data_IF_039348359812
#
_entry.id   IF_039348359812
#
_cell.length_a   1.000
_cell.length_b   1.000
_cell.length_c   1.000
_cell.angle_alpha   90.00
_cell.angle_beta   90.00
_cell.angle_gamma   90.00
#
_symmetry.space_group_name_H-M   'P 1'
#
loop_
_entity.id
_entity.type
_entity.pdbx_description
1 polymer ?
#
# COMPACT_ATOMS: atom_id res chain seq x y z
N UNK A 1 29.72 -48.77 -27.10
CA UNK A 1 28.88 -48.43 -25.66
C UNK A 1 29.01 -46.92 -25.69
N UNK A 2 27.38 -46.35 -25.93
CA UNK A 2 27.52 -45.22 -25.76
C UNK A 2 27.29 -44.63 -24.57
N UNK A 3 27.59 -43.37 -24.13
CA UNK A 3 27.72 -42.92 -22.97
C UNK A 3 26.74 -41.69 -23.07
N UNK A 4 25.29 -42.46 -22.57
CA UNK A 4 23.96 -41.28 -22.42
C UNK A 4 24.55 -40.19 -21.30
N UNK A 5 24.81 -39.22 -21.71
CA UNK A 5 25.55 -37.96 -20.90
C UNK A 5 23.88 -37.46 -20.73
N UNK A 6 23.23 -37.54 -19.54
CA UNK A 6 21.78 -37.17 -19.06
C UNK A 6 22.35 -35.77 -18.89
N UNK A 7 21.92 -34.51 -19.59
CA UNK A 7 21.78 -33.42 -19.21
C UNK A 7 20.36 -33.17 -18.15
N UNK A 8 20.40 -32.80 -16.87
CA UNK A 8 19.48 -32.08 -16.12
C UNK A 8 18.86 -31.01 -16.96
N UNK A 9 17.83 -30.64 -17.36
CA UNK A 9 16.81 -29.46 -17.62
C UNK A 9 16.71 -28.88 -15.87
N UNK A 10 17.42 -28.13 -15.32
CA UNK A 10 16.51 -27.52 -14.02
C UNK A 10 15.47 -25.95 -14.88
N UNK A 11 14.38 -26.55 -14.68
CA UNK A 11 13.44 -25.70 -14.67
C UNK A 11 13.61 -24.13 -13.85
N UNK A 12 13.32 -23.35 -14.15
CA UNK A 12 13.24 -22.24 -13.22
C UNK A 12 12.55 -22.19 -12.38
N UNK A 13 12.93 -22.25 -11.14
CA UNK A 13 13.05 -22.79 -9.38
C UNK A 13 11.27 -21.57 -9.33
N UNK A 14 10.17 -21.64 -9.57
CA UNK A 14 8.99 -20.89 -9.71
C UNK A 14 9.06 -20.19 -8.59
N UNK A 15 8.85 -18.77 -8.29
CA UNK A 15 8.89 -18.09 -6.94
C UNK A 15 7.87 -18.55 -6.24
N UNK A 16 8.34 -18.17 -4.68
CA UNK A 16 7.39 -18.33 -3.96
C UNK A 16 6.58 -17.96 -3.84
N UNK A 17 4.98 -18.00 -3.34
CA UNK A 17 3.94 -17.46 -3.78
C UNK A 17 3.36 -16.12 -2.98
N UNK A 18 4.46 -16.21 -1.89
CA UNK A 18 4.13 -14.97 -1.40
C UNK A 18 4.76 -14.06 -1.81
N UNK A 19 6.19 -13.78 -2.54
CA UNK A 19 7.17 -13.27 -3.17
C UNK A 19 5.95 -12.67 -4.53
N UNK A 20 5.27 -13.99 -4.82
CA UNK A 20 4.35 -13.36 -5.80
C UNK A 20 3.16 -12.79 -5.77
N UNK A 21 2.69 -12.59 -4.77
CA UNK A 21 1.87 -11.57 -3.89
C UNK A 21 2.18 -10.53 -3.43
N UNK A 22 3.27 -10.11 -3.04
CA UNK A 22 4.25 -8.66 -2.66
C UNK A 22 4.14 -8.10 -4.19
N UNK A 23 4.66 -8.83 -5.38
CA UNK A 23 5.14 -8.49 -6.28
C UNK A 23 3.80 -7.71 -7.47
N UNK A 24 2.99 -8.44 -7.07
CA UNK A 24 1.43 -8.27 -7.76
C UNK A 24 0.52 -7.16 -7.43
N UNK A 25 0.74 -7.18 -5.93
CA UNK A 25 0.29 -5.69 -5.20
C UNK A 25 1.25 -4.50 -5.38
N UNK A 26 2.70 -4.53 -5.62
CA UNK A 26 3.09 -3.93 -6.24
C UNK A 26 2.99 -3.23 -7.34
N UNK A 27 3.09 -4.13 -8.78
CA UNK A 27 2.18 -4.08 -10.23
C UNK A 27 0.90 -3.03 -9.96
N UNK A 28 0.05 -3.39 -9.50
CA UNK A 28 -1.12 -3.18 -9.59
C UNK A 28 -1.29 -1.42 -8.63
N UNK A 29 -0.02 -1.39 -7.69
CA UNK A 29 -0.25 -0.05 -6.99
C UNK A 29 0.42 0.81 -7.97
N UNK A 30 1.44 0.48 -9.07
CA UNK A 30 2.19 1.32 -10.10
C UNK A 30 1.27 1.66 -11.19
N UNK A 31 0.50 0.63 -11.38
CA UNK A 31 -1.16 0.99 -12.64
C UNK A 31 -1.71 1.65 -12.07
N UNK A 32 -2.18 2.34 -10.59
CA UNK A 32 -3.10 3.22 -10.13
C UNK A 32 -2.33 4.71 -10.11
N UNK A 33 -1.23 5.24 -10.76
CA UNK A 33 -0.83 6.18 -10.47
C UNK A 33 -0.77 7.32 -11.30
N UNK A 34 -1.65 6.67 -12.58
CA UNK A 34 -2.33 7.57 -13.56
C UNK A 34 -3.78 8.21 -13.38
N UNK A 35 -4.17 7.53 -12.16
CA UNK A 35 -5.74 7.69 -12.63
C UNK A 35 -6.56 8.02 -10.75
N UNK A 36 -5.47 8.47 -9.86
CA UNK A 36 -5.99 8.58 -8.50
C UNK A 36 -6.80 10.15 -8.26
N UNK A 37 -7.19 10.75 -9.30
CA UNK A 37 -7.81 11.82 -8.61
C UNK A 37 -9.39 11.35 -8.08
N UNK A 38 -10.04 10.31 -8.29
CA UNK A 38 -11.24 9.73 -7.59
C UNK A 38 -11.12 9.80 -6.01
N UNK A 39 -12.01 9.53 -4.96
CA UNK A 39 -12.41 8.74 -3.48
C UNK A 39 -12.31 7.94 -3.50
N UNK A 40 -13.05 7.15 -4.56
CA UNK A 40 -12.96 5.71 -4.67
C UNK A 40 -11.55 4.75 -5.32
N UNK A 41 -10.63 5.30 -6.04
CA UNK A 41 -9.02 5.41 -6.48
C UNK A 41 -8.54 5.02 -5.29
N UNK A 42 -8.37 6.72 -4.37
CA UNK A 42 -8.07 6.85 -2.89
C UNK A 42 -7.95 5.63 -1.98
N UNK A 43 -9.14 4.89 -1.94
CA UNK A 43 -9.62 4.15 -1.08
C UNK A 43 -9.25 2.56 -1.82
N UNK A 44 -9.62 2.55 -2.83
CA UNK A 44 -8.96 1.43 -3.69
C UNK A 44 -6.77 0.78 -3.15
N UNK A 45 -6.47 2.20 -3.42
CA UNK A 45 -5.11 2.51 -3.01
C UNK A 45 -4.44 1.85 -2.20
N UNK A 46 -5.59 2.86 -0.50
CA UNK A 46 -4.96 2.47 0.69
C UNK A 46 -4.97 0.49 0.61
N UNK A 47 -6.16 0.26 0.35
CA UNK A 47 -6.66 -1.28 0.11
C UNK A 47 -5.35 -2.05 0.07
N UNK A 48 -4.80 -1.38 -1.05
CA UNK A 48 -3.35 -2.28 -2.10
C UNK A 48 -2.40 -2.21 -0.86
N UNK A 49 -2.35 -0.80 -0.50
CA UNK A 49 -1.08 -0.62 0.69
C UNK A 49 -1.46 -1.56 1.74
N UNK A 50 -2.23 -1.95 1.97
CA UNK A 50 -2.57 -2.66 3.87
C UNK A 50 -1.95 -4.01 3.20
N UNK A 51 -2.89 -4.36 1.96
CA UNK A 51 -2.24 -6.03 1.78
C UNK A 51 -1.06 -5.73 1.28
N UNK A 52 -0.33 -5.15 0.34
CA UNK A 52 1.53 -5.31 0.12
C UNK A 52 1.86 -5.31 1.80
N UNK A 53 1.74 -4.44 2.40
CA UNK A 53 2.64 -4.26 3.89
C UNK A 53 2.29 -5.45 4.16
N UNK A 54 0.64 -6.04 4.17
CA UNK A 54 0.89 -7.56 5.39
C UNK A 54 1.75 -8.42 4.32
N UNK A 55 1.41 -8.63 3.12
CA UNK A 55 2.32 -9.63 2.74
C UNK A 55 4.27 -9.07 2.69
N UNK A 56 4.79 -8.03 2.79
CA UNK A 56 5.57 -7.71 2.97
C UNK A 56 6.14 -8.74 4.48
N UNK A 57 5.24 -8.27 5.47
CA UNK A 57 5.29 -8.65 6.90
C UNK A 57 5.42 -10.20 7.08
N UNK A 58 4.42 -11.15 6.07
CA UNK A 58 4.54 -12.36 5.46
C UNK A 58 5.94 -12.94 4.86
N UNK A 59 6.48 -11.70 4.21
CA UNK A 59 7.76 -12.45 3.25
C UNK A 59 8.85 -12.11 4.61
N UNK A 60 8.72 -11.56 5.67
CA UNK A 60 9.82 -11.05 6.06
C UNK A 60 9.99 -12.15 7.13
N UNK A 61 8.41 -12.67 7.72
CA UNK A 61 8.08 -13.90 8.77
C UNK A 61 8.89 -15.34 8.34
N UNK A 62 9.54 -15.50 7.07
CA UNK A 62 9.57 -16.56 6.35
C UNK A 62 11.12 -17.05 7.00
N UNK A 63 11.58 -18.36 6.86
CA UNK A 63 12.88 -18.80 7.85
C UNK A 63 13.78 -18.05 6.27
N UNK A 64 13.57 -18.62 5.42
CA UNK A 64 14.81 -18.18 4.62
C UNK A 64 14.89 -16.67 4.25
N UNK A 65 13.86 -15.78 4.45
CA UNK A 65 14.47 -14.20 4.54
C UNK A 65 14.98 -14.17 5.75
N UNK A 66 14.29 -14.78 7.14
CA UNK A 66 15.46 -14.15 8.35
C UNK A 66 16.81 -14.45 8.34
N UNK A 67 16.51 -15.73 7.82
CA UNK A 67 18.57 -16.18 7.27
C UNK A 67 19.38 -15.30 6.74
N UNK A 68 18.40 -14.90 5.80
CA UNK A 68 19.35 -14.19 4.79
C UNK A 68 19.36 -12.56 5.20
N UNK A 69 18.68 -11.90 5.93
CA UNK A 69 18.43 -10.71 6.65
C UNK A 69 19.47 -11.07 7.52
N UNK A 70 20.25 -11.88 8.41
CA UNK A 70 20.81 -11.84 9.57
C UNK A 70 22.22 -12.13 9.48
N UNK A 71 22.62 -12.29 7.81
CA UNK A 71 24.04 -11.85 7.46
C UNK A 71 24.98 -10.86 7.39
N UNK A 72 25.88 -10.58 7.46
CA UNK A 72 26.83 -9.56 7.39
C UNK A 72 26.44 -8.37 6.88
N UNK A 73 26.09 -9.08 5.51
CA UNK A 73 26.10 -7.76 4.65
C UNK A 73 24.28 -7.46 4.01
N UNK A 74 23.72 -7.78 5.64
CA UNK A 74 22.07 -7.36 5.39
C UNK A 74 21.75 -6.19 6.28
N UNK A 75 22.32 -5.56 6.65
CA UNK A 75 22.56 -4.38 7.30
C UNK A 75 21.93 -3.05 6.53
N UNK A 76 22.42 -3.19 5.56
CA UNK A 76 22.20 -2.49 4.54
C UNK A 76 20.49 -2.69 3.89
N UNK A 77 20.10 -4.17 3.53
CA UNK A 77 18.77 -4.33 2.78
C UNK A 77 17.73 -4.37 3.78
N UNK A 78 18.16 -4.44 4.91
CA UNK A 78 17.24 -4.17 6.42
C UNK A 78 17.14 -3.19 6.84
N UNK A 79 17.77 -1.84 6.22
CA UNK A 79 17.58 -1.12 6.07
C UNK A 79 16.71 0.04 5.38
N UNK A 80 17.20 -0.40 4.18
CA UNK A 80 16.28 0.14 2.99
C UNK A 80 15.00 -0.65 3.14
N UNK A 81 14.76 -1.17 3.37
CA UNK A 81 13.59 -2.41 3.59
C UNK A 81 12.57 -1.76 5.21
N UNK A 82 13.21 -1.46 6.05
CA UNK A 82 12.83 -0.40 7.34
C UNK A 82 12.22 1.01 6.38
N UNK A 83 13.66 1.44 5.81
CA UNK A 83 13.02 3.34 5.31
C UNK A 83 11.55 2.72 4.22
N UNK A 84 11.57 1.99 3.73
CA UNK A 84 10.74 1.33 2.59
C UNK A 84 9.23 1.65 3.29
N UNK A 85 8.97 0.57 4.44
CA UNK A 85 8.16 0.62 5.03
C UNK A 85 7.90 1.91 6.35
N UNK A 86 8.75 2.25 6.76
CA UNK A 86 8.26 3.76 6.94
C UNK A 86 7.91 4.85 6.11
N UNK A 87 8.13 4.59 4.98
CA UNK A 87 7.16 5.68 3.69
C UNK A 87 6.07 5.18 3.72
N UNK A 88 5.84 3.57 3.62
CA UNK A 88 4.53 3.51 3.62
C UNK A 88 3.62 3.77 4.62
N UNK A 89 4.07 3.90 5.88
CA UNK A 89 2.98 4.38 7.20
C UNK A 89 3.10 6.09 7.14
N UNK A 90 4.22 6.28 6.61
CA UNK A 90 4.07 7.95 6.65
C UNK A 90 2.75 8.74 5.61
N UNK A 91 3.16 7.80 4.08
CA UNK A 91 1.88 8.05 3.45
C UNK A 91 0.79 7.54 4.02
N UNK A 92 0.06 6.54 4.43
CA UNK A 92 -1.08 6.75 4.94
C UNK A 92 -1.43 7.56 6.49
N UNK A 93 -0.59 7.91 6.72
CA UNK A 93 -0.40 9.23 7.53
C UNK A 93 -0.88 10.74 7.47
N UNK A 94 -0.38 10.72 6.21
CA UNK A 94 -0.57 11.98 5.43
C UNK A 94 -1.83 11.71 4.86
N UNK A 95 -2.31 10.85 4.28
CA UNK A 95 -3.23 10.58 3.92
C UNK A 95 -4.95 10.50 4.68
N UNK A 96 -4.90 9.84 6.04
CA UNK A 96 -5.69 10.16 6.99
C UNK A 96 -5.54 11.75 7.57
N UNK A 97 -4.60 12.80 7.62
CA UNK A 97 -4.61 13.78 7.76
C UNK A 97 -5.55 14.91 6.84
N UNK A 98 -4.89 14.49 5.51
CA UNK A 98 -5.99 15.20 4.45
C UNK A 98 -7.30 14.72 5.00
N UNK A 99 -7.75 13.18 4.72
CA UNK A 99 -9.09 12.90 4.98
C UNK A 99 -9.65 13.62 6.16
N UNK A 100 -9.27 13.81 7.33
CA UNK A 100 -9.60 14.61 8.48
C UNK A 100 -9.76 15.74 7.78
N UNK A 101 -8.89 16.23 7.45
CA UNK A 101 -8.84 17.54 6.96
C UNK A 101 -10.53 18.30 5.98
N UNK A 102 -10.44 16.96 5.32
CA UNK A 102 -11.67 17.44 4.43
C UNK A 102 -12.89 17.41 4.91
N UNK A 103 -13.13 15.86 5.84
CA UNK A 103 -14.10 15.96 6.56
C UNK A 103 -14.40 17.42 7.68
N UNK A 104 -13.63 17.82 7.98
CA UNK A 104 -13.99 18.89 8.81
C UNK A 104 -14.50 20.16 8.19
N UNK A 105 -13.76 20.23 6.72
CA UNK A 105 -14.60 21.37 5.93
C UNK A 105 -15.70 21.17 5.24
N UNK A 106 -16.30 20.05 5.40
CA UNK A 106 -18.02 19.21 5.04
C UNK A 106 -18.35 19.50 6.01
N UNK A 107 -18.17 19.22 7.78
CA UNK A 107 -18.86 19.43 8.32
C UNK A 107 -19.25 20.83 8.43
N UNK A 108 -17.80 21.78 8.83
CA UNK A 108 -18.21 23.41 9.30
C UNK A 108 -19.35 23.73 7.64
N UNK A 109 -19.13 23.50 6.66
CA UNK A 109 -20.29 23.79 5.73
C UNK A 109 -21.67 23.32 5.39
N UNK A 110 -21.43 22.37 6.06
CA UNK A 110 -23.21 21.46 6.60
C UNK A 110 -23.44 22.17 7.51
N UNK A 111 -22.87 22.94 8.57
CA UNK A 111 -23.03 23.41 10.10
C UNK A 111 -23.58 25.10 9.48
N UNK A 112 -22.57 25.42 8.45
CA UNK A 112 -23.20 26.43 8.26
C UNK A 112 -24.28 26.63 7.19
N UNK A 113 -24.99 26.11 6.38
CA UNK A 113 -26.04 26.03 5.58
C UNK A 113 -27.33 25.95 6.57
N UNK A 114 -27.27 25.14 7.84
CA UNK A 114 -28.14 24.52 8.75
C UNK A 114 -28.36 26.16 9.37
N UNK A 115 -27.18 26.66 9.99
CA UNK A 115 -27.54 27.92 10.90
C UNK A 115 -28.35 29.05 9.76
N UNK A 116 -28.05 29.36 8.62
CA UNK A 116 -28.29 30.42 7.58
C UNK A 116 -29.81 30.00 7.37
N UNK A 117 -30.04 28.79 7.23
CA UNK A 117 -31.64 28.54 6.25
C UNK A 117 -32.91 28.86 8.27
N UNK A 118 -32.62 29.29 9.03
CA UNK A 118 -32.77 29.74 10.24
C UNK A 118 -33.07 31.40 9.90
N UNK A 119 -32.35 31.85 9.63
CA UNK A 119 -32.72 33.28 9.05
C UNK A 119 -32.94 33.87 8.11
N UNK A 120 -33.72 33.48 7.57
CA UNK A 120 -34.78 33.97 6.30
C UNK A 120 -35.77 34.96 6.94
N UNK A 121 -36.35 36.16 6.67
CA UNK A 121 -37.00 37.13 6.98
C UNK A 121 -38.26 36.37 6.24
N UNK A 122 -38.91 36.08 8.06
CA UNK A 122 -40.00 35.89 7.41
C UNK A 122 -40.80 37.45 6.24
N UNK A 123 -41.15 37.74 5.03
CA UNK A 123 -41.30 38.84 4.48
C UNK A 123 -43.04 38.61 4.56
N UNK A 124 -43.50 38.79 5.65
CA UNK A 124 -44.65 38.78 6.02
C UNK A 124 -45.65 40.32 4.77
N UNK A 125 -46.52 39.85 3.85
CA UNK A 125 -47.34 40.38 3.54
C UNK A 125 -48.40 41.26 3.73
#
# INVERSE_FOLDING_TARGET
>A
MANLHVRSNSLPSKSHPIVNDVEDHLCRLRSSEGTSTSSASVTANLEILKDLHEGISNLIQMPSTQEALCNEDSERWTNELLEGSLGLVDLCGFTRDILSLTKGSVQDLQSSIRRNRGELPQLTT
#
